data_IF_809734345512
#
_entry.id   IF_809734345512
#
_cell.length_a   1.000
_cell.length_b   1.000
_cell.length_c   1.000
_cell.angle_alpha   90.00
_cell.angle_beta   90.00
_cell.angle_gamma   90.00
#
_symmetry.space_group_name_H-M   'P 1'
#
loop_
_entity.id
_entity.type
_entity.pdbx_description
1 polymer ?
#
# COMPACT_ATOMS: atom_id res chain seq x y z
N UNK A 1 -4.99 -23.28 2.43
CA UNK A 1 -4.97 -21.52 1.94
C UNK A 1 -3.75 -20.85 3.26
N UNK A 2 -2.58 -20.34 2.62
CA UNK A 2 -1.78 -19.76 3.38
C UNK A 2 -2.04 -18.31 3.23
N UNK A 3 -2.18 -17.50 4.77
CA UNK A 3 -2.14 -16.13 4.88
C UNK A 3 -0.97 -15.38 3.84
N UNK A 4 -1.18 -14.36 3.28
CA UNK A 4 -0.60 -13.39 2.35
C UNK A 4 -0.66 -12.06 2.45
N UNK A 5 0.77 -11.43 2.06
CA UNK A 5 0.76 -10.09 1.88
C UNK A 5 0.05 -9.61 1.09
N UNK A 6 -0.83 -8.86 0.96
CA UNK A 6 -1.28 -7.68 -0.19
C UNK A 6 -0.31 -6.38 -0.44
N UNK A 7 0.50 -6.44 -1.58
CA UNK A 7 1.08 -4.74 -2.03
C UNK A 7 -0.21 -4.39 -2.96
N UNK A 8 -0.45 -3.40 -3.14
CA UNK A 8 -2.05 -2.62 -3.47
C UNK A 8 -1.46 -1.46 -4.44
N UNK A 9 -1.79 -0.86 -5.47
CA UNK A 9 -1.41 0.79 -6.42
C UNK A 9 -2.55 1.02 -6.93
N UNK A 10 -3.30 1.96 -7.35
CA UNK A 10 -3.97 2.63 -7.74
C UNK A 10 -3.84 3.25 -9.21
N UNK A 11 -4.28 3.14 -10.49
CA UNK A 11 -3.82 4.18 -11.63
C UNK A 11 -4.88 4.97 -11.78
N UNK A 12 -5.06 6.06 -11.79
CA UNK A 12 -6.08 6.82 -12.25
C UNK A 12 -6.51 7.14 -14.21
N UNK A 13 -7.08 6.93 -14.97
CA UNK A 13 -7.43 7.23 -16.09
C UNK A 13 -8.29 8.19 -16.62
N UNK A 14 -8.66 8.82 -17.87
CA UNK A 14 -9.40 9.60 -17.80
C UNK A 14 -10.96 9.24 -17.38
N UNK A 15 -11.07 8.01 -17.90
CA UNK A 15 -12.47 7.65 -17.25
C UNK A 15 -13.08 6.32 -16.33
N UNK A 16 -11.70 5.84 -15.62
CA UNK A 16 -11.70 4.94 -15.07
C UNK A 16 -10.24 4.95 -14.25
N UNK A 17 -10.11 3.72 -13.72
CA UNK A 17 -9.23 3.39 -12.75
C UNK A 17 -8.22 2.03 -13.13
N UNK A 18 -7.41 2.01 -12.71
CA UNK A 18 -6.94 0.43 -12.92
C UNK A 18 -6.39 -0.11 -11.10
N UNK A 19 -6.88 -0.68 -10.29
CA UNK A 19 -6.27 -1.51 -9.35
C UNK A 19 -5.64 -2.41 -9.35
N UNK A 20 -4.00 -2.51 -8.76
CA UNK A 20 -3.74 -3.74 -9.04
C UNK A 20 -3.37 -4.44 -7.70
N UNK A 21 -3.23 -5.35 -7.71
CA UNK A 21 -2.57 -5.91 -6.31
C UNK A 21 -1.39 -7.08 -6.37
N UNK A 22 -0.28 -7.47 -5.81
CA UNK A 22 0.80 -8.03 -5.80
C UNK A 22 0.82 -8.83 -4.22
N UNK A 23 0.23 -10.56 -4.68
CA UNK A 23 0.52 -10.79 -3.35
C UNK A 23 1.81 -11.89 -3.13
N UNK A 24 2.73 -11.43 -1.99
CA UNK A 24 3.45 -11.88 -1.28
C UNK A 24 3.09 -13.19 -0.48
N UNK A 25 4.18 -14.33 0.04
CA UNK A 25 4.22 -15.49 0.89
C UNK A 25 4.83 -14.87 1.82
N UNK A 26 6.52 -14.25 1.73
CA UNK A 26 6.92 -13.86 2.74
C UNK A 26 7.55 -12.20 2.46
N UNK A 27 7.76 -11.72 3.50
CA UNK A 27 7.86 -10.08 2.95
C UNK A 27 9.79 -9.90 2.33
N UNK A 28 10.45 -10.69 1.72
CA UNK A 28 11.59 -11.49 0.97
C UNK A 28 11.62 -11.94 0.04
N UNK A 29 10.32 -11.97 -0.36
CA UNK A 29 9.72 -12.43 -2.07
C UNK A 29 10.49 -11.68 -3.22
N UNK A 30 11.28 -12.42 -4.16
CA UNK A 30 11.59 -11.84 -4.92
C UNK A 30 10.69 -11.55 -6.10
N UNK A 31 9.93 -12.91 -5.89
CA UNK A 31 8.92 -12.94 -7.61
C UNK A 31 7.37 -12.67 -6.45
N UNK A 32 5.97 -12.61 -7.02
CA UNK A 32 4.96 -12.59 -6.26
C UNK A 32 4.38 -13.91 -6.62
N UNK A 33 3.58 -14.41 -5.58
CA UNK A 33 2.77 -15.32 -5.71
C UNK A 33 1.53 -15.79 -6.50
N UNK A 34 0.90 -14.38 -6.58
CA UNK A 34 -0.33 -14.11 -7.67
C UNK A 34 -0.26 -12.67 -8.04
N UNK A 35 -0.80 -11.96 -9.18
CA UNK A 35 -1.37 -10.88 -9.81
C UNK A 35 -2.59 -10.64 -9.77
N UNK A 36 -3.19 -9.41 -9.44
CA UNK A 36 -4.33 -8.95 -9.94
C UNK A 36 -4.76 -8.04 -9.89
N UNK A 37 -5.63 -7.56 -11.08
CA UNK A 37 -5.65 -6.24 -11.39
C UNK A 37 -7.35 -6.27 -11.63
N UNK A 38 -7.98 -5.16 -11.11
CA UNK A 38 -9.38 -4.70 -11.09
C UNK A 38 -9.46 -3.35 -11.74
N UNK A 39 -11.05 -3.58 -12.96
CA UNK A 39 -11.03 -1.86 -13.02
C UNK A 39 -12.51 -1.74 -12.63
N UNK A 40 -11.91 -0.28 -12.52
CA UNK A 40 -13.46 0.71 -11.68
C UNK A 40 -13.22 2.23 -12.49
N UNK A 41 -14.86 1.64 -12.70
CA UNK A 41 -15.61 2.54 -14.05
C UNK A 41 -16.23 3.77 -13.18
N UNK A 42 -16.35 3.92 -12.08
CA UNK A 42 -17.09 4.77 -11.08
C UNK A 42 -16.11 5.41 -10.40
N UNK A 43 -15.32 5.99 -10.74
CA UNK A 43 -14.33 6.34 -9.64
C UNK A 43 -14.40 8.37 -9.48
N UNK A 44 -14.81 8.16 -7.57
CA UNK A 44 -15.31 9.35 -7.18
C UNK A 44 -14.18 10.31 -7.77
N UNK A 45 -14.67 11.91 -7.54
CA UNK A 45 -13.86 12.94 -8.07
C UNK A 45 -12.50 13.42 -6.73
N UNK A 46 -11.59 14.03 -6.76
CA UNK A 46 -10.45 14.45 -6.72
C UNK A 46 -10.75 15.46 -5.52
N UNK A 47 -10.78 15.15 -4.09
CA UNK A 47 -11.55 16.40 -3.19
C UNK A 47 -9.89 16.46 -2.52
N UNK A 48 -9.15 17.57 -2.17
CA UNK A 48 -8.20 18.16 -1.59
C UNK A 48 -8.10 17.85 -0.13
N UNK A 49 -7.39 17.46 -0.01
CA UNK A 49 -7.77 16.27 1.92
C UNK A 49 -8.39 15.35 2.17
N UNK A 50 -9.34 14.68 0.89
CA UNK A 50 -10.06 13.28 1.19
C UNK A 50 -9.48 12.53 0.33
N UNK A 51 -8.41 12.03 -0.12
CA UNK A 51 -7.49 11.58 -1.48
C UNK A 51 -8.41 9.97 -0.62
N UNK A 52 -8.55 9.36 0.08
CA UNK A 52 -8.70 8.19 0.51
C UNK A 52 -10.12 7.86 -0.09
N UNK A 53 -10.86 8.83 -0.31
CA UNK A 53 -11.93 8.44 -0.51
C UNK A 53 -12.55 8.29 -2.47
N UNK A 54 -11.17 8.53 -2.95
CA UNK A 54 -11.28 8.54 -4.16
C UNK A 54 -10.45 6.89 -4.24
N UNK A 55 -9.68 6.58 -3.61
CA UNK A 55 -8.38 5.52 -3.39
C UNK A 55 -8.74 4.29 -2.49
N UNK A 56 -9.82 4.56 -1.54
CA UNK A 56 -10.62 3.29 -0.93
C UNK A 56 -11.06 2.42 -1.67
N UNK A 57 -11.97 2.38 -2.41
CA UNK A 57 -12.96 1.86 -3.42
C UNK A 57 -12.66 0.93 -4.29
N UNK A 58 -11.26 1.76 -4.71
CA UNK A 58 -10.80 1.29 -5.69
C UNK A 58 -9.37 -0.33 -5.31
N UNK A 59 -9.03 0.36 -4.16
CA UNK A 59 -8.21 -0.74 -3.38
C UNK A 59 -9.35 -2.10 -3.20
N UNK A 60 -10.41 -1.56 -2.17
CA UNK A 60 -11.36 -2.64 -1.71
C UNK A 60 -11.64 -3.74 -2.91
N UNK A 61 -11.66 -3.39 -4.16
CA UNK A 61 -12.42 -3.68 -5.11
C UNK A 61 -11.29 -5.08 -5.82
N UNK A 62 -10.07 -4.56 -6.22
CA UNK A 62 -9.16 -5.58 -6.14
C UNK A 62 -8.42 -6.20 -5.14
N UNK A 63 -8.94 -6.01 -4.07
CA UNK A 63 -8.72 -6.74 -2.46
C UNK A 63 -9.82 -8.17 -2.54
N UNK A 64 -11.11 -7.28 -2.95
CA UNK A 64 -12.16 -8.16 -3.03
C UNK A 64 -12.22 -9.80 -3.85
N UNK A 65 -10.93 -9.57 -4.56
CA UNK A 65 -10.22 -10.77 -5.98
C UNK A 65 -9.15 -11.60 -4.88
N UNK A 66 -8.78 -11.36 -3.91
CA UNK A 66 -8.08 -12.09 -3.11
C UNK A 66 -9.07 -13.00 -2.45
N UNK A 67 -8.21 -14.41 -2.83
CA UNK A 67 -9.30 -15.65 -2.27
C UNK A 67 -8.46 -16.36 -0.70
N UNK A 68 -6.83 -15.97 -0.52
CA UNK A 68 -6.51 -16.16 0.47
C UNK A 68 -6.47 -15.54 1.32
N UNK A 69 -6.41 -15.99 2.96
CA UNK A 69 -6.60 -14.93 3.84
C UNK A 69 -5.46 -13.78 4.10
N UNK A 70 -6.03 -12.24 4.03
CA UNK A 70 -4.90 -11.57 4.56
C UNK A 70 -3.96 -11.14 5.59
N UNK A 71 -2.61 -11.86 5.47
CA UNK A 71 -1.86 -11.42 7.21
C UNK A 71 -1.55 -9.97 6.73
N UNK A 72 -1.57 -8.84 6.01
CA UNK A 72 -1.44 -7.52 6.00
C UNK A 72 -1.66 -7.17 4.55
N UNK A 73 -2.13 -5.80 4.85
CA UNK A 73 -1.98 -5.06 3.38
C UNK A 73 -1.18 -3.58 3.33
N UNK A 74 -0.37 -4.09 2.21
CA UNK A 74 0.80 -2.83 2.03
C UNK A 74 0.41 -1.62 1.32
N UNK A 75 -0.14 -0.15 1.43
CA UNK A 75 -0.36 0.75 0.30
C UNK A 75 0.36 1.94 0.34
N UNK A 76 0.38 2.62 -0.56
CA UNK A 76 1.10 3.75 -1.20
C UNK A 76 0.76 5.04 -0.53
N UNK A 77 1.13 5.29 0.49
CA UNK A 77 1.21 6.08 1.28
C UNK A 77 0.91 6.43 2.96
N UNK A 78 0.12 6.94 3.58
CA UNK A 78 0.22 6.72 4.90
C UNK A 78 -1.26 6.39 5.78
N UNK A 79 -1.21 5.38 6.81
CA UNK A 79 -2.10 5.44 7.83
C UNK A 79 -2.07 5.89 8.85
N UNK A 80 -1.55 6.95 9.03
CA UNK A 80 -2.01 8.76 10.12
C UNK A 80 -1.17 9.46 9.66
N UNK A 81 -1.71 10.51 9.23
CA UNK A 81 -1.57 11.84 8.68
C UNK A 81 -0.65 12.84 9.72
N UNK A 82 -0.77 12.82 11.06
CA UNK A 82 -0.27 13.55 11.93
C UNK A 82 0.37 12.44 13.38
N UNK A 83 1.10 12.99 14.45
CA UNK A 83 1.09 12.10 15.77
C UNK A 83 -0.35 12.31 16.62
N UNK A 84 -1.02 12.73 16.28
CA UNK A 84 -2.17 12.43 17.05
C UNK A 84 -2.94 11.28 16.41
N UNK A 85 -2.60 10.78 14.82
CA UNK A 85 -3.63 9.74 14.75
C UNK A 85 -4.32 10.35 13.98
N UNK A 86 -4.34 11.16 13.53
CA UNK A 86 -5.42 11.29 12.24
C UNK A 86 -5.95 10.53 10.99
N UNK A 87 -6.71 9.55 10.44
CA UNK A 87 -6.54 8.59 9.85
C UNK A 87 -6.30 8.95 8.71
N UNK A 88 -5.70 8.33 7.61
CA UNK A 88 -5.55 8.53 6.35
C UNK A 88 -5.60 7.15 5.59
N UNK A 89 -5.16 7.25 4.51
CA UNK A 89 -5.57 5.93 3.59
C UNK A 89 -5.81 4.82 4.50
N UNK A 90 -4.35 4.15 4.54
CA UNK A 90 -4.64 3.31 5.45
C UNK A 90 -5.11 3.28 6.42
N UNK A 91 -5.34 3.81 7.78
CA UNK A 91 -6.28 3.28 8.55
C UNK A 91 -8.14 3.63 8.29
N UNK A 92 -8.10 4.16 7.13
CA UNK A 92 -9.53 4.11 6.69
C UNK A 92 -9.85 2.71 6.20
N UNK A 93 -8.70 1.95 5.68
CA UNK A 93 -8.28 0.77 4.66
C UNK A 93 -8.75 -0.21 5.76
N UNK A 94 -7.81 -0.50 7.43
CA UNK A 94 -7.85 -0.96 8.18
C UNK A 94 -9.32 -1.36 8.69
N UNK A 95 -9.91 0.12 8.64
CA UNK A 95 -11.43 -0.31 9.36
C UNK A 95 -12.41 -0.61 8.54
N UNK A 96 -12.38 -0.61 7.10
CA UNK A 96 -13.09 -1.06 6.34
C UNK A 96 -12.87 -2.30 6.43
N UNK A 97 -11.50 -2.97 6.10
CA UNK A 97 -11.59 -4.59 7.00
C UNK A 97 -12.18 -4.86 7.60
N UNK A 98 -12.36 -4.41 8.65
CA UNK A 98 -13.29 -4.60 9.68
C UNK A 98 -12.17 -5.04 11.22
N UNK A 99 -11.21 -4.29 10.74
CA UNK A 99 -10.28 -3.86 12.17
C UNK A 99 -9.22 -4.93 12.02
N UNK A 100 -9.15 -6.31 11.72
CA UNK A 100 -8.59 -7.02 11.82
C UNK A 100 -6.72 -7.57 11.24
N UNK A 101 -7.51 -7.20 10.23
CA UNK A 101 -6.04 -7.20 9.13
C UNK A 101 -5.65 -5.74 9.10
N UNK A 102 -3.59 -6.03 9.31
CA UNK A 102 -2.95 -5.18 9.78
C UNK A 102 -2.73 -4.54 8.15
N UNK A 103 -2.41 -3.25 8.21
CA UNK A 103 -2.10 -2.26 7.18
C UNK A 103 -0.74 -0.91 7.33
N UNK A 104 -0.42 -1.54 6.68
CA UNK A 104 1.14 -0.64 6.28
C UNK A 104 0.86 0.61 5.18
N UNK A 105 1.69 1.37 5.69
CA UNK A 105 1.83 2.58 4.91
C UNK A 105 3.04 3.01 4.55
N UNK A 106 3.41 3.33 2.78
CA UNK A 106 5.17 3.52 2.68
C UNK A 106 4.61 4.56 2.06
N UNK A 107 5.12 5.47 2.38
CA UNK A 107 5.10 6.88 1.80
C UNK A 107 6.47 7.12 1.10
N UNK A 108 6.73 7.57 -0.13
CA UNK A 108 7.75 8.00 -0.83
C UNK A 108 8.08 10.06 -0.40
N UNK A 109 7.07 10.60 0.41
CA UNK A 109 7.50 11.94 0.68
C UNK A 109 6.85 12.11 1.88
N UNK A 110 7.60 13.16 2.58
CA UNK A 110 7.40 13.37 3.92
C UNK A 110 5.59 14.16 4.19
N UNK A 111 5.07 13.98 4.60
CA UNK A 111 3.75 14.30 4.96
C UNK A 111 3.80 15.97 6.45
N UNK A 112 3.54 16.91 6.20
CA UNK A 112 3.86 17.50 7.19
C UNK A 112 4.99 17.61 7.72
N UNK A 113 5.04 17.60 9.77
CA UNK A 113 6.25 16.88 10.01
C UNK A 113 6.29 15.23 10.04
N UNK A 114 7.14 14.89 9.35
CA UNK A 114 7.18 13.43 9.38
C UNK A 114 7.76 12.41 10.56
N UNK A 115 8.14 13.53 11.92
CA UNK A 115 8.47 12.84 12.70
C UNK A 115 7.69 11.57 13.51
N UNK A 116 6.20 11.55 13.37
CA UNK A 116 5.65 10.53 13.48
C UNK A 116 5.73 9.03 12.88
N UNK A 117 6.04 9.15 11.25
CA UNK A 117 6.38 7.81 10.82
C UNK A 117 7.71 7.79 11.01
N UNK A 118 8.06 6.07 11.01
CA UNK A 118 9.54 5.39 10.86
C UNK A 118 10.17 5.97 9.53
N UNK A 119 11.65 6.29 9.53
CA UNK A 119 12.03 6.53 8.21
C UNK A 119 13.34 5.12 7.93
N UNK A 120 13.11 4.63 6.66
CA UNK A 120 13.62 3.57 6.37
C UNK A 120 14.77 4.76 5.27
N UNK A 121 16.07 3.97 5.00
CA UNK A 121 16.76 4.42 3.69
C UNK A 121 16.98 3.00 3.62
N UNK A 122 17.08 2.81 1.95
CA UNK A 122 17.51 1.35 1.16
C UNK A 122 18.25 1.76 -0.02
N UNK A 123 19.03 0.99 -0.08
CA UNK A 123 19.86 0.63 -1.54
C UNK A 123 20.77 2.09 -1.21
N UNK A 124 21.05 3.00 -2.06
CA UNK A 124 22.41 3.77 -2.06
C UNK A 124 21.77 5.37 -1.95
N UNK A 125 20.45 5.32 -1.75
CA UNK A 125 19.56 6.57 -1.71
C UNK A 125 19.35 7.45 -0.32
N UNK A 126 19.75 8.66 -0.26
CA UNK A 126 19.52 9.24 1.17
C UNK A 126 18.36 9.94 1.17
N UNK A 127 17.39 9.54 0.13
CA UNK A 127 15.93 9.80 0.75
C UNK A 127 15.66 8.55 0.91
N UNK A 128 14.77 8.80 2.45
CA UNK A 128 14.46 7.39 3.21
C UNK A 128 12.59 7.55 2.52
N UNK A 129 11.98 6.43 2.74
CA UNK A 129 10.86 5.67 3.04
C UNK A 129 10.19 5.98 3.96
N UNK A 130 9.04 6.57 4.16
CA UNK A 130 8.04 6.99 5.25
C UNK A 130 7.11 5.88 5.64
N UNK A 131 7.27 5.26 7.17
CA UNK A 131 6.27 3.92 7.30
C UNK A 131 5.64 3.94 8.32
N UNK A 132 4.37 4.23 8.44
CA UNK A 132 3.07 4.56 9.57
C UNK A 132 2.34 2.69 9.65
N UNK A 133 1.94 2.31 10.40
CA UNK A 133 1.26 0.95 10.99
C UNK A 133 -0.10 1.12 11.53
N UNK A 134 -0.92 0.30 11.15
CA UNK A 134 -2.47 0.04 12.62
C UNK A 134 -1.93 -2.10 12.33
N UNK A 135 -2.26 -1.99 13.47
CA UNK A 135 -2.92 -3.51 13.53
C UNK A 135 -1.16 -4.42 14.08
N UNK A 136 0.09 -3.68 13.27
CA UNK A 136 1.35 -3.78 13.82
C UNK A 136 2.05 -2.75 14.19
N UNK A 137 3.59 -2.90 14.78
CA UNK A 137 3.91 -2.31 15.32
C UNK A 137 5.11 -1.69 14.07
N UNK A 138 4.83 -0.33 14.26
CA UNK A 138 5.39 0.53 13.12
C UNK A 138 6.93 -0.01 12.83
N UNK A 139 7.61 -0.12 13.88
CA UNK A 139 9.29 -0.67 13.50
C UNK A 139 9.03 -1.88 13.09
N UNK A 140 8.54 -2.78 13.49
CA UNK A 140 8.20 -4.18 12.76
C UNK A 140 8.27 -4.06 11.29
N UNK A 141 6.86 -3.02 11.33
CA UNK A 141 6.91 -2.80 9.55
C UNK A 141 7.95 -2.26 8.79
N UNK A 142 8.29 -0.86 9.78
CA UNK A 142 10.09 -0.81 9.31
C UNK A 142 11.00 -1.68 8.56
N UNK A 143 11.34 -2.49 9.89
CA UNK A 143 12.22 -3.81 9.66
C UNK A 143 11.78 -4.65 8.36
N UNK A 144 10.39 -5.00 8.06
CA UNK A 144 9.97 -5.52 7.28
C UNK A 144 10.01 -4.80 5.94
N UNK A 145 9.91 -3.91 5.78
CA UNK A 145 10.91 -2.46 4.18
C UNK A 145 12.03 -2.96 4.90
N UNK A 146 12.76 -2.82 5.42
CA UNK A 146 14.29 -2.96 5.13
C UNK A 146 14.60 -4.13 4.42
N UNK A 147 13.83 -5.47 5.23
CA UNK A 147 14.12 -6.96 4.29
C UNK A 147 13.44 -7.33 2.63
N UNK A 148 12.47 -6.52 2.52
CA UNK A 148 12.04 -6.91 1.32
C UNK A 148 12.89 -6.63 0.14
N UNK A 149 12.50 -7.13 -0.64
CA UNK A 149 13.66 -7.59 -2.32
C UNK A 149 13.61 -6.22 -2.79
N UNK A 150 15.36 -6.41 -3.19
CA UNK A 150 16.01 -5.56 -4.11
C UNK A 150 16.46 -4.56 -3.49
N UNK A 151 17.72 -3.79 -4.62
CA UNK A 151 18.68 -3.15 -4.05
C UNK A 151 18.47 -1.86 -4.26
N UNK A 152 17.10 -1.00 -4.64
CA UNK A 152 17.22 0.04 -4.33
C UNK A 152 16.26 0.45 -3.41
N UNK A 153 15.97 2.38 -3.73
CA UNK A 153 15.31 2.38 -2.46
C UNK A 153 13.14 2.28 -2.56
N UNK A 154 13.25 1.87 -3.50
CA UNK A 154 11.33 1.53 -3.61
C UNK A 154 11.53 -0.28 -3.53
N UNK A 155 11.03 -1.64 -3.10
CA UNK A 155 11.12 -2.63 -3.50
C UNK A 155 10.93 -3.12 -4.57
N UNK A 156 11.54 -4.38 -5.25
CA UNK A 156 11.38 -4.79 -6.39
C UNK A 156 9.67 -5.12 -6.79
N UNK A 157 8.51 -5.40 -5.69
CA UNK A 157 7.25 -5.91 -5.18
C UNK A 157 6.48 -4.54 -5.27
N UNK A 158 6.96 -3.90 -4.61
CA UNK A 158 6.63 -2.35 -4.66
C UNK A 158 6.76 -1.56 -6.27
N UNK A 159 7.86 -2.01 -6.73
CA UNK A 159 7.77 -1.20 -8.06
C UNK A 159 6.88 -2.15 -9.24
N UNK A 160 7.37 -3.40 -9.02
CA UNK A 160 5.84 -4.23 -9.61
C UNK A 160 4.52 -3.68 -9.80
N UNK A 161 3.98 -3.57 -8.83
CA UNK A 161 2.26 -3.59 -8.79
C UNK A 161 2.22 -1.92 -8.78
N UNK A 162 3.23 -1.01 -8.81
CA UNK A 162 2.92 -0.24 -9.75
C UNK A 162 2.79 0.04 -10.99
N UNK A 163 3.70 -0.63 -11.78
CA UNK A 163 3.98 -1.05 -13.12
C UNK A 163 2.74 -1.43 -13.54
N UNK A 164 2.59 -2.78 -13.05
CA UNK A 164 1.24 -3.15 -13.13
C UNK A 164 -0.08 -2.88 -13.41
N UNK A 165 -0.48 -1.63 -12.53
CA UNK A 165 -1.55 -0.98 -12.59
C UNK A 165 -2.08 0.15 -13.42
N UNK A 166 -0.59 0.44 -13.79
CA UNK A 166 -0.37 1.72 -14.72
C UNK A 166 0.01 1.26 -16.24
N UNK A 167 0.61 -0.45 -16.01
CA UNK A 167 0.41 -0.67 -18.07
C UNK A 167 -0.79 -2.14 -18.16
N UNK A 168 -1.72 -2.17 -16.77
CA UNK A 168 -3.02 -2.71 -16.83
C UNK A 168 -3.76 -2.09 -18.65
N UNK A 169 -4.58 -3.15 -19.03
CA UNK A 169 -5.15 -2.95 -20.23
C UNK A 169 -6.94 -3.93 -19.76
N UNK A 170 -7.34 -2.60 -19.02
CA UNK A 170 -8.69 -3.14 -18.56
C UNK A 170 -9.50 -2.22 -19.15
#
# INVERSE_FOLDING_TARGET
MHPVIACVDVDYRADHAAAACVLLRDWTDAKPSAELVARIDAVAEYEPGAFYKRELPCILAVLGRVTDPLACVVVDGYVWLDAHRRPGLGARLHEALGGAVPVVGIAKKPFGEADFAESVLRGTSLTPLYVTAVGIDPRVAADHLRAMHGPHRIPTLLTRVDRLCRDARV
#
